data_IF_915702127706
#
_entry.id   IF_915702127706
#
_cell.length_a   1.000
_cell.length_b   1.000
_cell.length_c   1.000
_cell.angle_alpha   90.00
_cell.angle_beta   90.00
_cell.angle_gamma   90.00
#
_symmetry.space_group_name_H-M   'P 1'
#
loop_
_entity.id
_entity.type
_entity.pdbx_description
1 polymer ?
#
# COMPACT_ATOMS: atom_id res chain seq x y z
N UNK A 1 29.65 72.69 8.03
CA UNK A 1 29.86 71.64 7.20
C UNK A 1 31.08 71.52 7.36
N UNK A 2 31.17 69.72 8.41
CA UNK A 2 32.67 68.75 7.71
C UNK A 2 31.86 67.48 8.60
N UNK A 3 32.09 66.82 8.21
CA UNK A 3 31.82 65.38 8.49
C UNK A 3 33.18 65.15 9.85
N UNK A 4 33.04 63.90 10.58
CA UNK A 4 34.12 62.87 9.90
C UNK A 4 33.81 61.74 11.54
N UNK A 5 34.09 60.91 10.85
CA UNK A 5 33.94 58.91 11.30
C UNK A 5 34.90 58.95 12.50
N UNK A 6 34.09 57.66 13.71
CA UNK A 6 35.09 56.99 14.48
C UNK A 6 35.84 56.08 13.88
N UNK A 7 37.00 55.46 15.05
CA UNK A 7 37.19 54.11 15.12
C UNK A 7 38.50 54.28 15.67
N UNK A 8 38.33 53.45 17.98
CA UNK A 8 39.38 52.53 18.10
C UNK A 8 39.11 51.37 18.43
N UNK A 9 40.14 50.47 18.54
CA UNK A 9 40.18 49.50 18.89
C UNK A 9 40.10 49.48 20.91
N UNK A 10 39.30 48.34 21.15
CA UNK A 10 40.10 47.35 22.80
C UNK A 10 39.61 46.19 22.96
N UNK A 11 40.17 45.43 23.10
CA UNK A 11 40.31 43.93 23.51
C UNK A 11 40.14 43.97 24.87
N UNK A 12 39.00 42.98 25.48
CA UNK A 12 38.78 42.41 26.73
C UNK A 12 38.58 40.90 26.47
N UNK A 13 39.30 39.72 27.07
CA UNK A 13 39.07 38.65 27.73
C UNK A 13 39.38 38.69 29.18
N UNK A 14 38.19 38.32 29.76
CA UNK A 14 38.07 37.53 31.20
C UNK A 14 37.12 36.03 31.06
N UNK A 15 37.66 35.35 31.44
CA UNK A 15 36.75 34.14 32.26
C UNK A 15 36.85 34.27 33.74
N UNK A 16 35.87 33.83 34.48
CA UNK A 16 34.98 32.79 34.99
C UNK A 16 33.75 32.61 35.55
N UNK A 17 32.83 31.95 35.53
CA UNK A 17 32.39 31.15 37.24
C UNK A 17 31.16 30.24 36.34
N UNK A 18 31.89 28.95 36.45
CA UNK A 18 30.68 27.38 36.51
C UNK A 18 29.82 27.97 37.50
N UNK A 19 28.73 28.22 37.41
CA UNK A 19 27.48 27.08 37.70
C UNK A 19 26.48 26.26 37.34
N UNK A 20 26.62 25.27 37.58
CA UNK A 20 26.37 23.56 37.41
C UNK A 20 24.79 24.08 37.34
N UNK A 21 24.17 23.95 35.98
CA UNK A 21 22.14 23.65 35.83
C UNK A 21 22.21 22.47 34.75
N UNK A 22 21.95 21.40 35.14
CA UNK A 22 21.74 20.17 34.65
C UNK A 22 20.19 20.24 34.22
N UNK A 23 20.66 20.39 32.97
CA UNK A 23 18.85 19.79 32.15
C UNK A 23 19.01 19.16 30.46
N UNK A 24 18.84 18.19 30.08
CA UNK A 24 18.04 17.68 28.80
C UNK A 24 18.80 17.76 27.64
N UNK A 25 20.26 16.47 27.28
CA UNK A 25 19.94 16.17 26.22
C UNK A 25 18.44 15.85 25.66
N UNK A 26 18.59 16.66 24.39
CA UNK A 26 17.59 16.21 23.38
C UNK A 26 18.04 15.28 22.66
N UNK A 27 18.24 13.62 22.98
CA UNK A 27 18.12 12.97 21.87
C UNK A 27 17.43 12.91 20.83
N UNK A 28 17.98 13.26 19.49
CA UNK A 28 17.04 13.37 18.24
C UNK A 28 17.10 12.09 18.16
N UNK A 29 15.43 11.67 18.36
CA UNK A 29 14.78 10.31 18.21
C UNK A 29 14.60 10.50 16.67
N UNK A 30 15.63 9.77 16.10
CA UNK A 30 15.01 9.31 14.84
C UNK A 30 13.73 8.29 14.74
N UNK A 31 13.03 9.13 14.08
CA UNK A 31 11.45 8.34 13.99
C UNK A 31 11.98 7.59 12.96
N UNK A 32 11.97 5.84 13.06
CA UNK A 32 11.72 5.17 12.01
C UNK A 32 10.53 5.35 11.69
N UNK A 33 10.10 5.67 10.74
CA UNK A 33 8.99 5.36 10.29
C UNK A 33 8.46 3.97 10.33
N UNK A 34 7.91 3.55 11.03
CA UNK A 34 7.41 1.85 10.04
C UNK A 34 7.16 2.13 8.74
N UNK A 35 7.65 1.04 8.22
CA UNK A 35 7.28 0.40 6.43
C UNK A 35 5.93 0.72 6.89
N UNK A 36 5.17 1.30 6.45
CA UNK A 36 3.79 1.33 5.77
C UNK A 36 3.72 0.26 4.92
N UNK A 37 3.09 -1.00 5.09
CA UNK A 37 2.82 -1.97 4.05
C UNK A 37 1.45 -1.39 3.61
N UNK A 38 1.10 -1.06 2.48
CA UNK A 38 0.08 -0.76 1.57
C UNK A 38 -0.38 -2.32 1.33
N UNK A 39 -1.80 -2.77 1.80
CA UNK A 39 -2.02 -4.28 1.73
C UNK A 39 -2.94 -4.06 0.31
N UNK A 40 -3.61 -5.03 -0.17
CA UNK A 40 -3.95 -5.02 -1.85
C UNK A 40 -4.85 -6.68 -1.11
N UNK A 41 -6.25 -5.66 -2.20
CA UNK A 41 -6.86 -7.35 -2.56
C UNK A 41 -7.03 -7.81 -4.16
N UNK A 42 -6.94 -9.06 -4.51
CA UNK A 42 -6.64 -9.25 -5.77
C UNK A 42 -8.12 -10.18 -6.32
N UNK A 43 -9.53 -9.90 -6.91
CA UNK A 43 -10.35 -10.01 -7.10
C UNK A 43 -10.43 -11.13 -8.09
N UNK A 44 -10.06 -12.64 -8.71
CA UNK A 44 -10.06 -12.86 -9.67
C UNK A 44 -11.46 -13.59 -10.38
N UNK A 45 -12.02 -13.13 -10.92
CA UNK A 45 -13.32 -13.50 -11.86
C UNK A 45 -13.23 -14.49 -12.66
N UNK A 46 -14.18 -15.74 -12.67
CA UNK A 46 -14.47 -16.71 -14.12
C UNK A 46 -16.25 -16.89 -14.20
N UNK A 47 -16.25 -17.07 -15.27
CA UNK A 47 -17.85 -17.93 -15.50
C UNK A 47 -17.91 -19.33 -15.01
N UNK A 48 -19.25 -19.26 -14.19
CA UNK A 48 -19.52 -20.74 -14.14
C UNK A 48 -19.22 -22.06 -14.54
N UNK A 49 -19.28 -21.98 -15.86
CA UNK A 49 -18.43 -23.24 -16.72
C UNK A 49 -16.95 -23.78 -16.78
N UNK A 50 -16.02 -22.53 -15.70
CA UNK A 50 -14.97 -22.55 -15.75
C UNK A 50 -14.19 -22.94 -14.37
N UNK A 51 -15.49 -22.82 -13.44
CA UNK A 51 -14.61 -23.24 -11.98
C UNK A 51 -13.94 -24.32 -11.94
N UNK A 52 -13.24 -25.50 -12.68
CA UNK A 52 -12.49 -26.36 -12.47
C UNK A 52 -11.12 -25.81 -12.66
N UNK A 53 -11.28 -24.64 -13.80
CA UNK A 53 -9.69 -23.86 -14.03
C UNK A 53 -9.84 -22.65 -12.96
N UNK A 54 -10.63 -22.44 -12.57
CA UNK A 54 -10.29 -21.31 -11.51
C UNK A 54 -10.18 -22.08 -10.17
N UNK A 55 -10.75 -23.12 -10.02
CA UNK A 55 -9.87 -23.65 -8.29
C UNK A 55 -8.41 -24.17 -9.25
N UNK A 56 -7.97 -24.39 -9.83
CA UNK A 56 -6.57 -24.83 -10.32
C UNK A 56 -5.88 -23.86 -10.41
N UNK A 57 -6.30 -22.82 -10.50
CA UNK A 57 -5.60 -21.31 -10.82
C UNK A 57 -5.21 -20.89 -9.09
N UNK A 58 -6.51 -20.91 -8.02
CA UNK A 58 -6.51 -20.94 -6.73
C UNK A 58 -5.36 -21.56 -6.16
N UNK A 59 -5.40 -23.24 -6.96
CA UNK A 59 -4.42 -23.71 -6.25
C UNK A 59 -2.85 -24.08 -6.38
N UNK A 60 -2.79 -23.11 -7.91
CA UNK A 60 -1.50 -22.54 -7.53
C UNK A 60 -0.79 -21.64 -7.12
N UNK A 61 -1.90 -20.98 -6.98
CA UNK A 61 -1.15 -19.49 -6.11
C UNK A 61 -1.08 -20.17 -4.58
N UNK A 62 -2.24 -21.23 -4.10
CA UNK A 62 -1.52 -21.51 -3.09
C UNK A 62 -0.13 -22.37 -2.94
N UNK A 63 -0.05 -22.79 -4.06
CA UNK A 63 1.22 -24.04 -4.37
C UNK A 63 2.71 -23.06 -4.59
N UNK A 64 2.52 -21.78 -5.35
CA UNK A 64 3.69 -21.16 -5.91
C UNK A 64 3.69 -19.98 -5.20
N UNK A 65 3.04 -19.44 -4.77
CA UNK A 65 3.45 -17.97 -3.37
C UNK A 65 3.09 -17.89 -2.22
N UNK A 66 4.64 -17.46 -1.94
CA UNK A 66 4.49 -17.12 0.00
C UNK A 66 4.78 -15.81 0.22
N UNK A 67 4.26 -15.07 -0.69
CA UNK A 67 4.43 -13.43 -0.70
C UNK A 67 2.43 -13.09 -0.76
N UNK A 68 1.83 -14.18 -0.85
CA UNK A 68 0.40 -13.80 -0.59
C UNK A 68 0.17 -13.92 0.41
N UNK A 69 -0.75 -13.31 1.38
CA UNK A 69 -1.22 -13.98 2.81
C UNK A 69 -2.28 -14.77 3.01
N UNK A 70 -3.38 -14.25 2.32
CA UNK A 70 -4.60 -15.51 2.31
C UNK A 70 -5.20 -15.12 0.73
N UNK A 71 -5.65 -16.43 0.76
CA UNK A 71 -6.43 -17.30 -0.36
C UNK A 71 -7.87 -17.75 0.19
N UNK A 72 -9.10 -17.10 -0.54
CA UNK A 72 -10.36 -17.21 -0.09
C UNK A 72 -10.55 -18.45 -1.32
N UNK A 73 -11.74 -19.26 -0.49
CA UNK A 73 -12.89 -20.20 -1.17
C UNK A 73 -13.28 -19.17 -2.59
N UNK A 74 -13.74 -20.11 -3.67
CA UNK A 74 -14.36 -19.73 -4.74
C UNK A 74 -15.94 -19.13 -3.83
N UNK A 75 -16.89 -17.91 -4.15
CA UNK A 75 -17.80 -17.18 -4.34
C UNK A 75 -18.43 -17.91 -5.72
N UNK A 76 -19.49 -18.52 -5.72
CA UNK A 76 -19.76 -18.69 -6.93
C UNK A 76 -21.30 -18.32 -7.46
N UNK A 77 -21.89 -16.84 -6.95
CA UNK A 77 -22.18 -16.04 -7.06
C UNK A 77 -21.67 -14.34 -6.62
N UNK A 78 -22.61 -13.40 -6.86
CA UNK A 78 -22.63 -12.09 -6.58
C UNK A 78 -22.94 -11.84 -5.43
N UNK A 79 -21.04 -11.14 -4.69
CA UNK A 79 -21.13 -10.88 -3.26
C UNK A 79 -20.87 -9.53 -3.07
N UNK A 80 -21.28 -8.57 -2.23
CA UNK A 80 -20.46 -7.23 -2.19
C UNK A 80 -20.97 -6.47 -3.58
N UNK A 81 -19.95 -5.72 -3.92
CA UNK A 81 -19.73 -5.08 -5.39
C UNK A 81 -19.34 -5.86 -6.73
N UNK A 82 -18.94 -7.35 -6.49
CA UNK A 82 -18.95 -7.72 -7.20
C UNK A 82 -19.41 -8.52 -8.24
N UNK A 83 -19.21 -8.27 -9.84
CA UNK A 83 -20.76 -8.58 -10.88
C UNK A 83 -20.21 -9.90 -11.63
N UNK A 84 -19.57 -10.86 -10.99
CA UNK A 84 -19.15 -12.19 -11.39
C UNK A 84 -18.79 -12.94 -10.24
N UNK A 85 -18.86 -14.21 -10.48
CA UNK A 85 -17.99 -15.08 -9.42
C UNK A 85 -17.14 -14.89 -9.40
N UNK A 86 -15.98 -15.06 -8.08
CA UNK A 86 -14.68 -14.88 -7.65
C UNK A 86 -14.18 -15.33 -6.48
N UNK A 87 -13.08 -15.27 -6.52
CA UNK A 87 -11.98 -15.64 -5.32
C UNK A 87 -11.43 -14.43 -4.75
N UNK A 88 -10.85 -14.32 -3.86
CA UNK A 88 -10.21 -13.41 -3.00
C UNK A 88 -8.95 -13.68 -2.82
N UNK A 89 -8.08 -12.88 -2.79
CA UNK A 89 -6.48 -12.91 -2.10
C UNK A 89 -5.81 -11.83 -2.07
N UNK A 90 -5.35 -11.77 -0.59
CA UNK A 90 -4.94 -11.09 0.15
C UNK A 90 -3.57 -10.58 -0.23
N UNK A 91 -2.61 -9.65 -0.73
CA UNK A 91 -1.08 -9.82 -0.44
C UNK A 91 -0.67 -8.29 -0.23
N UNK A 92 0.91 -7.83 -0.20
CA UNK A 92 1.10 -7.00 0.49
C UNK A 92 2.26 -6.07 -0.37
N UNK A 93 2.51 -4.78 -0.69
CA UNK A 93 3.34 -4.07 -1.09
C UNK A 93 3.53 -4.53 -3.23
N UNK A 94 3.11 -5.47 -3.63
CA UNK A 94 3.47 -6.28 -4.75
C UNK A 94 5.28 -6.64 -4.87
N UNK A 95 5.55 -6.50 -4.25
CA UNK A 95 7.21 -5.95 -3.96
C UNK A 95 7.77 -7.18 -4.94
N UNK A 96 7.48 -8.25 -4.65
CA UNK A 96 7.79 -9.80 -4.99
C UNK A 96 6.91 -10.43 -6.17
N UNK A 97 6.44 -9.41 -7.02
CA UNK A 97 5.31 -9.22 -8.45
C UNK A 97 4.61 -10.32 -8.20
N UNK A 98 3.84 -10.20 -7.67
CA UNK A 98 2.24 -11.27 -7.43
C UNK A 98 1.74 -10.80 -8.47
N UNK A 99 1.23 -9.43 -9.17
CA UNK A 99 0.65 -9.11 -9.98
C UNK A 99 0.93 -9.60 -11.03
N UNK A 100 2.00 -9.43 -11.49
CA UNK A 100 2.74 -9.53 -12.50
C UNK A 100 2.91 -11.17 -12.99
N UNK A 101 3.14 -11.86 -12.35
CA UNK A 101 2.94 -13.29 -12.06
C UNK A 101 1.62 -14.21 -11.94
N UNK A 102 0.34 -13.05 -11.15
CA UNK A 102 -0.55 -13.61 -11.53
C UNK A 102 -1.38 -13.29 -13.13
N UNK A 103 -0.72 -11.84 -13.81
CA UNK A 103 -0.99 -11.53 -14.68
C UNK A 103 -0.79 -12.56 -16.16
N UNK A 104 -0.04 -13.20 -15.62
CA UNK A 104 1.02 -14.61 -16.87
C UNK A 104 0.10 -15.45 -16.52
N UNK A 105 -0.62 -15.86 -14.89
CA UNK A 105 -1.23 -17.44 -14.67
C UNK A 105 -2.24 -17.29 -15.19
N UNK A 106 -3.13 -16.32 -15.09
CA UNK A 106 -4.69 -16.33 -15.13
C UNK A 106 -5.40 -16.76 -16.26
N UNK A 107 -4.53 -16.65 -17.10
CA UNK A 107 -5.31 -16.89 -18.68
C UNK A 107 -6.12 -15.77 -18.65
N UNK A 108 -6.95 -16.04 -19.22
CA UNK A 108 -8.26 -15.32 -19.40
C UNK A 108 -8.94 -14.68 -18.70
N UNK A 109 -8.87 -14.97 -17.56
CA UNK A 109 -9.49 -14.49 -15.86
C UNK A 109 -9.58 -13.38 -15.99
N UNK A 110 -10.30 -12.17 -16.13
CA UNK A 110 -10.32 -10.88 -15.19
C UNK A 110 -10.02 -10.60 -14.19
N UNK A 111 -9.42 -10.03 -13.21
CA UNK A 111 -8.67 -9.69 -11.97
C UNK A 111 -8.80 -8.09 -11.96
N UNK A 112 -9.64 -7.56 -10.95
CA UNK A 112 -9.59 -6.42 -10.15
C UNK A 112 -8.49 -6.74 -8.89
N UNK A 113 -7.79 -5.35 -9.11
CA UNK A 113 -7.03 -5.43 -7.97
C UNK A 113 -6.89 -3.80 -7.71
N UNK A 114 -7.46 -3.83 -5.90
CA UNK A 114 -7.01 -2.55 -5.21
C UNK A 114 -6.48 -2.85 -3.69
N UNK A 115 -6.00 -1.56 -3.76
CA UNK A 115 -5.73 -1.35 -2.17
C UNK A 115 -6.27 -1.37 -1.40
N UNK A 116 -6.49 -1.44 -0.03
CA UNK A 116 -6.78 -1.31 0.91
C UNK A 116 -6.77 0.00 1.80
N UNK A 117 -7.82 1.28 1.82
CA UNK A 117 -7.50 2.78 2.62
C UNK A 117 -8.34 2.20 3.05
N UNK A 118 -8.77 4.55 3.40
CA UNK A 118 -9.79 4.85 4.22
C UNK A 118 -10.56 5.07 3.28
N UNK A 119 -11.84 4.22 2.02
CA UNK A 119 -12.45 4.71 1.03
C UNK A 119 -12.60 3.66 0.22
N UNK A 120 -13.86 2.97 0.24
CA UNK A 120 -13.67 1.79 -0.46
C UNK A 120 -14.04 2.21 -2.31
N UNK A 121 -15.01 3.02 -2.39
CA UNK A 121 -15.51 3.57 -3.54
C UNK A 121 -14.19 4.03 -4.18
N UNK A 122 -13.33 4.92 -3.79
CA UNK A 122 -12.15 5.18 -4.34
C UNK A 122 -11.34 3.86 -4.76
N UNK A 123 -11.13 2.94 -3.78
CA UNK A 123 -10.07 2.10 -3.49
C UNK A 123 -10.68 0.93 -4.85
N UNK A 124 -11.98 0.74 -5.11
CA UNK A 124 -12.22 -0.21 -6.05
C UNK A 124 -12.73 0.68 -7.31
N UNK A 125 -12.56 1.39 -8.29
CA UNK A 125 -12.63 2.49 -8.50
C UNK A 125 -11.31 3.02 -9.31
N UNK A 126 -11.00 4.28 -8.87
CA UNK A 126 -9.72 4.85 -9.19
C UNK A 126 -8.61 4.63 -8.57
N UNK A 127 -8.17 3.51 -7.52
CA UNK A 127 -6.99 3.39 -7.19
C UNK A 127 -6.74 2.00 -8.24
N UNK A 128 -7.93 1.31 -8.70
CA UNK A 128 -8.01 -0.23 -9.11
C UNK A 128 -7.01 -0.33 -10.15
N UNK A 129 -7.18 -1.70 -10.52
CA UNK A 129 -5.65 -1.93 -11.63
C UNK A 129 -6.82 -2.86 -12.04
N UNK A 130 -7.21 -3.21 -13.11
CA UNK A 130 -7.79 -4.48 -14.00
C UNK A 130 -6.57 -4.57 -14.82
N UNK A 131 -6.36 -6.70 -14.80
CA UNK A 131 -5.87 -7.28 -15.71
C UNK A 131 -6.74 -7.90 -16.38
N UNK A 132 -7.12 -7.72 -17.64
CA UNK A 132 -7.84 -8.16 -19.21
C UNK A 132 -8.83 -7.34 -18.73
N UNK A 133 -10.25 -8.09 -18.82
CA UNK A 133 -11.17 -7.24 -19.72
C UNK A 133 -12.07 -6.89 -17.95
N UNK A 134 -12.10 -5.46 -18.21
CA UNK A 134 -12.91 -4.79 -17.21
C UNK A 134 -14.32 -5.05 -16.75
N UNK A 135 -14.68 -5.51 -15.66
CA UNK A 135 -16.50 -5.70 -15.57
C UNK A 135 -16.62 -4.44 -14.43
N UNK A 136 -16.04 -3.56 -13.96
CA UNK A 136 -16.56 -2.81 -13.22
C UNK A 136 -16.82 -3.16 -11.86
N UNK A 137 -18.09 -2.20 -11.29
CA UNK A 137 -18.22 -2.78 -9.36
C UNK A 137 -19.81 -2.39 -9.80
N UNK A 138 -20.56 -2.69 -8.80
CA UNK A 138 -21.14 -2.09 -8.26
C UNK A 138 -21.26 -1.39 -7.06
N UNK A 139 -20.94 -0.08 -7.65
CA UNK A 139 -20.61 1.19 -6.87
C UNK A 139 -21.25 1.82 -5.93
N UNK A 140 -23.41 1.38 -5.74
CA UNK A 140 -24.26 1.61 -4.66
C UNK A 140 -23.74 0.46 -3.64
N UNK A 141 -22.76 -0.68 -3.88
CA UNK A 141 -22.66 -1.31 -2.98
C UNK A 141 -21.24 -1.39 -2.00
N UNK A 142 -20.67 -0.27 -2.21
CA UNK A 142 -19.88 0.33 -1.68
C UNK A 142 -19.81 1.75 -0.65
N UNK A 143 -19.08 1.13 0.41
CA UNK A 143 -19.73 2.69 1.38
C UNK A 143 -18.38 3.71 1.74
#
# INVERSE_FOLDING_TARGET
MSLTSKIVHAERRYSVKEHEVKKRRLTISQHHKPNRHIMFHAHVYFPLKNIAQAEELKNRINAERRDVLTVFPLNMGLVGPHKMPMFEVHFANDDKGFTQWLNQARGDFPVLIHPIGDNDLIDHTEHAVWLGRELGVFEDKLS
#
